data_IF_567173556098
#
_entry.id   IF_567173556098
#
_cell.length_a   1.000
_cell.length_b   1.000
_cell.length_c   1.000
_cell.angle_alpha   90.00
_cell.angle_beta   90.00
_cell.angle_gamma   90.00
#
_symmetry.space_group_name_H-M   'P 1'
#
loop_
_entity.id
_entity.type
_entity.pdbx_description
1 polymer ?
#
# COMPACT_ATOMS: atom_id res chain seq x y z
N UNK A 1 25.94 42.97 1.18
CA UNK A 1 25.83 41.64 -0.10
C UNK A 1 25.38 40.75 1.27
N UNK A 2 24.43 40.49 1.23
CA UNK A 2 24.10 38.92 1.53
C UNK A 2 22.99 38.70 1.45
N UNK A 3 23.02 37.27 0.91
CA UNK A 3 22.17 36.29 -0.17
C UNK A 3 21.37 35.65 1.25
N UNK A 4 20.05 36.26 1.16
CA UNK A 4 19.20 35.58 1.90
C UNK A 4 18.58 34.31 0.82
N UNK A 5 18.85 32.84 1.00
CA UNK A 5 18.80 32.13 0.11
C UNK A 5 17.73 31.20 0.98
N UNK A 6 16.45 31.34 0.01
CA UNK A 6 14.98 30.74 -0.32
C UNK A 6 15.31 28.98 0.70
N UNK A 7 14.81 29.03 1.67
CA UNK A 7 14.75 27.44 2.69
C UNK A 7 12.93 27.57 2.13
N UNK A 8 13.14 26.47 1.48
CA UNK A 8 12.20 25.93 0.78
C UNK A 8 10.97 25.27 1.97
N UNK A 9 9.74 25.97 1.62
CA UNK A 9 8.56 25.67 2.47
C UNK A 9 8.75 23.62 2.06
N UNK A 10 8.89 23.14 3.37
CA UNK A 10 8.73 21.45 3.52
C UNK A 10 7.58 21.39 3.06
N UNK A 11 7.11 20.54 2.12
CA UNK A 11 5.69 19.82 2.48
C UNK A 11 5.75 19.01 3.35
N UNK A 12 5.74 19.16 4.58
CA UNK A 12 5.13 18.27 5.46
C UNK A 12 3.90 16.94 5.07
N UNK A 13 4.34 16.12 4.68
CA UNK A 13 3.21 14.52 4.62
C UNK A 13 3.30 14.16 5.81
N UNK A 14 2.43 14.06 6.46
CA UNK A 14 1.47 13.29 7.75
C UNK A 14 2.83 11.95 7.50
N UNK A 15 2.67 12.14 8.68
CA UNK A 15 3.62 10.54 9.34
C UNK A 15 3.27 9.17 8.69
N UNK A 16 4.16 8.84 7.81
CA UNK A 16 3.99 7.51 7.46
C UNK A 16 5.17 6.80 8.79
N UNK A 17 4.46 6.06 9.60
CA UNK A 17 4.97 5.46 10.64
C UNK A 17 6.43 5.01 9.98
N UNK A 18 7.73 5.13 9.93
CA UNK A 18 9.23 4.80 9.88
C UNK A 18 9.57 4.37 10.37
N UNK A 19 10.43 3.38 10.58
CA UNK A 19 11.64 2.67 11.49
C UNK A 19 13.24 2.76 10.71
N UNK A 20 13.66 3.31 11.73
CA UNK A 20 15.05 2.90 11.13
C UNK A 20 15.76 2.11 11.59
N UNK A 21 16.57 1.05 10.86
CA UNK A 21 17.01 -0.04 11.33
C UNK A 21 18.39 -0.27 11.84
N UNK A 22 18.23 -0.62 13.34
CA UNK A 22 19.46 -0.46 14.12
C UNK A 22 20.75 -0.98 13.17
N UNK A 23 20.58 -1.83 12.33
CA UNK A 23 21.75 -2.72 11.40
C UNK A 23 22.37 -2.57 10.68
N UNK A 24 21.26 -1.92 9.25
CA UNK A 24 21.33 -1.08 8.16
C UNK A 24 21.15 0.30 8.31
N UNK A 25 20.92 1.05 9.12
CA UNK A 25 20.67 2.19 9.39
C UNK A 25 19.71 3.27 7.93
N UNK A 26 19.19 2.06 7.37
CA UNK A 26 18.06 2.57 6.21
C UNK A 26 17.00 2.85 7.42
N UNK A 27 16.28 3.93 6.36
CA UNK A 27 14.38 4.03 7.04
C UNK A 27 13.52 3.80 6.30
N UNK A 28 12.24 2.39 6.76
CA UNK A 28 11.42 1.99 6.10
C UNK A 28 9.73 2.05 7.04
N UNK A 29 8.88 2.19 5.96
CA UNK A 29 7.78 2.03 6.72
C UNK A 29 7.44 0.73 7.67
N UNK A 30 6.86 1.48 8.96
CA UNK A 30 6.51 -0.01 9.99
C UNK A 30 5.44 -0.88 9.44
N UNK A 31 5.37 -1.40 8.31
CA UNK A 31 4.70 -2.75 8.20
C UNK A 31 5.59 -3.80 7.87
N UNK A 32 7.27 -3.69 7.64
CA UNK A 32 8.09 -4.65 7.82
C UNK A 32 8.33 -5.09 9.24
N UNK A 33 8.23 -6.55 8.99
CA UNK A 33 8.76 -7.58 10.14
C UNK A 33 10.31 -7.57 9.98
N UNK A 34 11.24 -6.93 9.15
CA UNK A 34 12.15 -6.92 8.95
C UNK A 34 13.14 -6.32 8.32
N UNK A 35 14.14 -5.81 8.29
CA UNK A 35 14.96 -4.22 7.66
C UNK A 35 15.08 -5.29 5.97
N UNK A 36 14.36 -4.45 5.44
CA UNK A 36 14.17 -4.71 3.51
C UNK A 36 16.14 -5.10 2.94
N UNK A 37 16.81 -4.28 3.61
CA UNK A 37 18.00 -4.39 3.10
C UNK A 37 18.77 -5.15 3.30
N UNK A 38 18.54 -5.60 5.24
CA UNK A 38 19.52 -6.63 5.79
C UNK A 38 18.55 -7.81 6.08
N UNK A 39 17.55 -8.12 6.29
CA UNK A 39 16.84 -8.84 6.99
C UNK A 39 16.70 -8.94 8.25
N UNK A 40 17.37 -7.82 9.57
CA UNK A 40 17.38 -7.69 10.17
C UNK A 40 15.96 -7.68 10.74
N UNK A 41 15.33 -8.33 12.06
CA UNK A 41 14.83 -7.78 12.41
C UNK A 41 14.26 -6.70 13.37
N UNK A 42 13.23 -6.00 12.97
CA UNK A 42 12.99 -4.84 14.06
C UNK A 42 13.05 -4.43 15.14
N UNK A 43 12.90 -5.12 16.35
CA UNK A 43 12.53 -5.83 17.27
C UNK A 43 13.67 -7.30 17.74
N UNK A 44 14.38 -6.73 18.13
CA UNK A 44 16.09 -7.75 18.78
C UNK A 44 15.38 -7.83 19.99
N UNK A 45 14.44 -8.46 20.49
CA UNK A 45 14.51 -9.26 21.00
C UNK A 45 15.29 -11.00 20.84
N UNK A 46 16.12 -11.24 21.73
CA UNK A 46 17.01 -12.43 21.02
C UNK A 46 16.00 -13.48 21.26
N UNK A 47 15.22 -14.02 19.89
CA UNK A 47 15.02 -15.40 19.82
C UNK A 47 16.15 -16.20 18.95
N UNK A 48 16.01 -17.10 19.97
CA UNK A 48 17.53 -18.03 19.53
C UNK A 48 17.08 -19.08 18.17
N UNK A 49 17.55 -19.19 17.49
CA UNK A 49 17.73 -20.54 16.62
C UNK A 49 16.39 -21.23 15.90
N UNK A 50 16.35 -20.94 14.37
CA UNK A 50 16.49 -22.22 13.58
C UNK A 50 14.83 -22.98 13.57
N UNK A 51 14.42 -23.11 12.59
CA UNK A 51 14.50 -24.09 10.85
C UNK A 51 14.06 -23.41 10.08
N UNK A 52 14.00 -23.68 9.22
CA UNK A 52 13.45 -23.52 7.36
C UNK A 52 12.97 -21.78 7.14
N UNK A 53 14.24 -21.61 6.52
CA UNK A 53 13.65 -19.83 5.61
C UNK A 53 12.82 -21.04 4.45
N UNK A 54 11.57 -20.74 4.61
CA UNK A 54 11.20 -21.03 3.62
C UNK A 54 11.67 -19.11 3.03
N UNK A 55 11.69 -18.85 1.58
CA UNK A 55 11.61 -17.56 1.23
C UNK A 55 10.17 -17.69 0.99
N UNK A 56 9.94 -16.30 1.66
CA UNK A 56 8.05 -16.21 1.41
C UNK A 56 8.53 -15.16 0.56
N UNK A 57 7.87 -15.84 -0.89
CA UNK A 57 8.00 -15.86 -2.18
C UNK A 57 7.07 -14.35 -2.21
N UNK A 58 7.16 -13.40 -2.97
CA UNK A 58 6.47 -12.24 -3.11
C UNK A 58 6.59 -11.58 -4.60
N UNK A 59 4.83 -10.66 -4.84
CA UNK A 59 4.27 -10.34 -5.86
C UNK A 59 4.04 -9.39 -5.66
N UNK A 60 4.18 -8.23 -7.32
CA UNK A 60 3.35 -7.19 -7.53
C UNK A 60 1.87 -7.43 -7.86
N UNK A 61 1.23 -7.03 -7.01
CA UNK A 61 -0.49 -7.02 -7.16
C UNK A 61 -1.04 -5.93 -8.06
N UNK A 62 -2.05 -6.07 -9.24
CA UNK A 62 -2.15 -4.71 -9.86
C UNK A 62 -3.50 -4.75 -9.68
N UNK A 63 -4.24 -3.98 -9.09
CA UNK A 63 -6.11 -3.72 -8.76
C UNK A 63 -6.37 -2.43 -9.81
N UNK A 64 -7.13 -2.66 -10.84
CA UNK A 64 -7.43 -2.04 -11.79
C UNK A 64 -9.08 -1.74 -11.85
N UNK A 65 -9.53 -0.38 -11.79
CA UNK A 65 -10.37 -0.74 -11.77
C UNK A 65 -10.67 0.50 -12.59
N UNK A 66 -12.21 0.20 -13.55
CA UNK A 66 -13.28 1.33 -14.05
C UNK A 66 -14.21 1.76 -13.69
N UNK A 67 -14.19 3.45 -13.99
CA UNK A 67 -15.09 4.52 -13.56
C UNK A 67 -15.53 5.16 -14.46
N UNK A 68 -17.42 4.81 -14.51
CA UNK A 68 -17.80 5.22 -15.64
C UNK A 68 -18.44 6.85 -15.22
N UNK A 69 -17.83 7.73 -15.74
CA UNK A 69 -18.28 9.13 -15.20
C UNK A 69 -19.70 9.56 -15.22
N UNK A 70 -20.69 8.37 -16.44
CA UNK A 70 -21.76 8.61 -16.20
C UNK A 70 -22.61 8.23 -14.79
N UNK A 71 -22.60 7.33 -14.16
CA UNK A 71 -22.11 7.23 -13.02
C UNK A 71 -22.35 8.67 -11.68
N UNK A 72 -21.40 9.65 -12.33
CA UNK A 72 -21.66 10.60 -11.36
C UNK A 72 -21.55 12.17 -11.57
N UNK A 73 -22.08 12.27 -12.53
CA UNK A 73 -22.87 13.59 -13.17
C UNK A 73 -21.55 14.73 -13.15
N UNK A 74 -20.39 14.57 -12.65
CA UNK A 74 -19.29 15.12 -12.29
C UNK A 74 -17.70 14.93 -12.72
N UNK A 75 -16.96 15.84 -12.73
CA UNK A 75 -15.88 15.55 -12.73
C UNK A 75 -14.61 14.73 -11.68
N UNK A 76 -14.15 13.44 -11.76
CA UNK A 76 -13.22 12.92 -10.84
C UNK A 76 -12.07 13.77 -10.46
N UNK A 77 -11.84 14.08 -8.79
CA UNK A 77 -10.37 14.40 -8.14
C UNK A 77 -9.42 13.91 -8.20
N UNK A 78 -10.04 12.69 -7.73
CA UNK A 78 -8.82 11.29 -7.62
C UNK A 78 -9.99 10.27 -7.01
N UNK A 79 -8.80 8.88 -7.02
CA UNK A 79 -9.33 7.67 -6.98
C UNK A 79 -8.60 7.15 -6.32
N UNK A 80 -8.82 6.53 -4.85
CA UNK A 80 -8.17 6.02 -4.20
C UNK A 80 -8.40 4.71 -4.04
N UNK A 81 -7.43 3.48 -3.79
CA UNK A 81 -7.50 1.91 -3.34
C UNK A 81 -7.33 2.36 -1.57
N UNK A 82 -8.39 1.55 -1.39
CA UNK A 82 -8.12 1.60 0.63
C UNK A 82 -8.43 -0.06 0.71
N UNK A 83 -7.18 -0.97 1.45
CA UNK A 83 -6.74 -1.89 1.33
C UNK A 83 -6.01 -2.27 2.77
N UNK A 84 -6.45 -3.49 2.93
CA UNK A 84 -6.09 -4.08 4.06
C UNK A 84 -5.34 -5.12 3.80
N UNK A 85 -3.77 -5.37 4.59
CA UNK A 85 -3.50 -7.01 4.10
C UNK A 85 -3.15 -7.86 5.43
N UNK A 86 -3.58 -7.07 6.70
CA UNK A 86 -3.70 -7.81 7.76
C UNK A 86 -5.58 -8.10 8.15
N UNK A 87 -6.35 -8.36 7.58
CA UNK A 87 -7.30 -8.75 7.76
C UNK A 87 -8.46 -7.74 8.53
N UNK A 88 -7.93 -6.62 8.41
CA UNK A 88 -9.08 -5.17 8.52
C UNK A 88 -8.40 -4.48 9.65
N UNK A 89 -7.14 -5.22 10.42
CA UNK A 89 -6.64 -4.43 11.58
C UNK A 89 -5.92 -3.23 11.12
N UNK A 90 -5.36 -3.04 9.53
CA UNK A 90 -4.28 -1.49 9.69
C UNK A 90 -4.84 -1.76 8.17
N UNK A 91 -5.59 -0.09 8.01
CA UNK A 91 -5.68 0.10 6.77
C UNK A 91 -4.95 1.36 5.88
N UNK A 92 -4.71 0.70 4.60
CA UNK A 92 -3.72 1.90 3.57
C UNK A 92 -4.33 2.47 2.87
N UNK A 93 -4.01 3.78 2.24
CA UNK A 93 -4.70 4.57 1.01
C UNK A 93 -3.66 4.52 0.16
N UNK A 94 -4.21 4.20 -1.12
CA UNK A 94 -3.17 4.58 -2.12
C UNK A 94 -3.54 5.76 -3.07
N UNK A 95 -3.03 6.36 -3.76
CA UNK A 95 -3.69 7.35 -4.89
C UNK A 95 -3.58 6.02 -6.21
N UNK A 96 -4.62 5.85 -6.75
CA UNK A 96 -5.00 5.45 -8.11
C UNK A 96 -4.37 6.49 -9.19
N UNK A 97 -3.60 5.83 -10.22
CA UNK A 97 -2.78 6.14 -11.31
C UNK A 97 -3.98 6.00 -12.71
N UNK A 98 -4.43 7.28 -12.74
CA UNK A 98 -5.00 7.50 -13.73
C UNK A 98 -4.44 7.08 -15.67
N UNK A 99 -5.00 5.72 -16.10
CA UNK A 99 -4.68 5.64 -17.46
C UNK A 99 -5.60 5.91 -18.22
N UNK A 100 -6.08 6.35 -19.72
CA UNK A 100 -6.92 6.32 -20.65
C UNK A 100 -8.12 5.87 -20.04
N UNK A 101 -8.92 4.93 -19.88
CA UNK A 101 -10.24 4.56 -19.41
C UNK A 101 -10.24 3.65 -18.51
N UNK A 102 -9.17 3.93 -17.37
CA UNK A 102 -9.30 2.76 -16.16
C UNK A 102 -8.59 3.72 -14.86
N UNK A 103 -8.37 3.04 -13.70
CA UNK A 103 -7.11 3.29 -12.96
C UNK A 103 -6.43 2.21 -12.46
N UNK A 104 -5.10 2.37 -12.05
CA UNK A 104 -4.13 1.53 -11.61
C UNK A 104 -4.24 1.60 -9.64
N UNK A 105 -4.18 0.88 -9.33
CA UNK A 105 -2.99 0.80 -7.99
C UNK A 105 -1.98 -0.49 -7.88
N UNK A 106 -1.23 -0.62 -7.77
CA UNK A 106 0.54 -1.73 -7.69
C UNK A 106 0.58 -1.76 -6.26
N UNK A 107 0.02 -2.92 -5.49
CA UNK A 107 0.57 -3.29 -4.12
C UNK A 107 2.27 -4.31 -5.02
N UNK A 108 2.83 -3.36 -4.21
CA UNK A 108 4.54 -3.92 -4.47
C UNK A 108 4.93 -4.95 -3.23
N UNK A 109 5.43 -5.81 -3.77
CA UNK A 109 6.10 -6.78 -2.03
C UNK A 109 5.28 -7.39 -1.13
N UNK A 110 3.96 -7.92 -1.49
CA UNK A 110 2.77 -8.40 -1.16
C UNK A 110 3.51 -9.84 -1.42
N UNK A 111 3.12 -10.67 0.09
CA UNK A 111 3.80 -11.77 0.20
C UNK A 111 2.59 -13.26 -0.71
N UNK A 112 3.27 -13.82 -0.96
CA UNK A 112 1.95 -14.86 -1.41
C UNK A 112 1.51 -15.69 -0.64
N UNK A 113 0.03 -16.39 -0.71
CA UNK A 113 -0.97 -16.56 0.14
C UNK A 113 -2.02 -15.80 1.08
N UNK A 114 -1.38 -14.50 0.78
CA UNK A 114 -2.03 -13.52 1.45
C UNK A 114 -3.38 -12.97 0.98
N UNK A 115 -4.06 -12.49 1.89
CA UNK A 115 -5.64 -12.05 1.52
C UNK A 115 -5.45 -10.33 1.49
N UNK A 116 -5.94 -9.66 0.40
CA UNK A 116 -5.92 -8.43 0.64
C UNK A 116 -7.44 -8.04 0.38
N UNK A 117 -8.15 -7.16 1.72
CA UNK A 117 -9.29 -6.83 1.90
C UNK A 117 -9.24 -5.48 1.14
N UNK A 118 -10.20 -4.58 0.50
CA UNK A 118 -9.82 -3.79 -0.30
C UNK A 118 -11.48 -2.74 -0.71
N UNK A 119 -11.36 -1.79 -0.89
CA UNK A 119 -12.60 -0.63 -1.33
C UNK A 119 -11.84 0.43 -2.42
N UNK A 120 -12.67 0.96 -2.96
CA UNK A 120 -12.58 2.26 -3.63
C UNK A 120 -12.92 3.63 -3.40
N UNK A 121 -12.40 4.32 -2.99
CA UNK A 121 -13.06 5.72 -2.52
C UNK A 121 -12.89 6.94 -3.52
N UNK A 122 -13.61 7.17 -4.21
CA UNK A 122 -14.24 8.36 -5.55
C UNK A 122 -14.25 9.35 -4.90
N UNK A 123 -13.28 10.76 -4.52
CA UNK A 123 -13.48 12.16 -4.72
C UNK A 123 -13.78 12.72 -5.96
N UNK A 124 -14.73 13.45 -5.66
CA UNK A 124 -15.30 14.38 -6.50
C UNK A 124 -14.92 15.72 -6.84
N UNK A 125 -15.19 16.74 -7.24
CA UNK A 125 -13.92 17.75 -7.61
C UNK A 125 -14.96 18.75 -6.83
N UNK A 126 -16.25 18.39 -6.23
CA UNK A 126 -17.05 19.47 -5.61
C UNK A 126 -16.66 19.03 -3.58
N UNK A 127 -16.01 17.93 -3.81
CA UNK A 127 -15.23 17.36 -2.36
C UNK A 127 -16.56 16.36 -1.87
N UNK A 128 -17.28 15.77 -2.59
CA UNK A 128 -18.05 14.35 -2.19
C UNK A 128 -17.06 13.35 -2.68
N UNK A 129 -16.95 12.49 -1.23
CA UNK A 129 -16.60 10.84 -1.28
C UNK A 129 -17.44 10.08 -1.49
N UNK A 130 -17.09 9.01 -2.82
CA UNK A 130 -18.30 8.06 -2.91
C UNK A 130 -17.60 6.70 -2.67
N UNK A 131 -17.99 5.65 -2.24
CA UNK A 131 -17.55 4.31 -1.86
C UNK A 131 -17.83 3.37 -2.24
N UNK A 132 -17.33 2.60 -3.39
CA UNK A 132 -17.37 1.56 -3.69
C UNK A 132 -16.83 0.48 -2.91
N UNK A 133 -17.57 -0.28 -1.64
CA UNK A 133 -16.63 -1.20 -0.70
C UNK A 133 -17.55 -2.67 -1.31
N UNK A 134 -18.54 -2.88 -2.66
CA UNK A 134 -19.12 -3.88 -2.49
C UNK A 134 -20.47 -4.95 -1.46
N UNK A 135 -21.07 -3.33 -1.16
CA UNK A 135 -22.06 -3.37 -0.53
C UNK A 135 -22.04 -3.38 0.81
N UNK A 136 -20.73 -2.87 1.44
CA UNK A 136 -19.93 -3.48 3.04
C UNK A 136 -19.78 -4.50 3.05
N UNK A 137 -19.61 -5.57 1.96
CA UNK A 137 -18.93 -6.65 2.02
C UNK A 137 -17.35 -6.81 2.04
N UNK A 138 -17.01 -5.25 1.26
CA UNK A 138 -15.31 -5.35 0.65
C UNK A 138 -15.08 -5.99 -0.37
N UNK A 139 -14.34 -6.27 -1.23
CA UNK A 139 -13.51 -7.24 -2.39
C UNK A 139 -12.56 -7.66 -1.28
N UNK A 140 -11.95 -8.98 -1.55
CA UNK A 140 -11.11 -9.89 -1.29
C UNK A 140 -10.28 -10.33 -2.65
N UNK A 141 -9.02 -10.20 -2.38
CA UNK A 141 -7.71 -10.74 -3.56
C UNK A 141 -7.03 -11.50 -2.52
N UNK A 142 -6.86 -12.93 -2.99
CA UNK A 142 -6.22 -13.69 -2.96
C UNK A 142 -5.00 -13.84 -3.47
N UNK A 143 -3.70 -14.12 -3.00
CA UNK A 143 -2.30 -13.78 -3.78
C UNK A 143 -1.81 -14.65 -4.09
N UNK A 144 -1.84 -15.16 -5.34
CA UNK A 144 -2.20 -17.32 -5.91
C UNK A 144 -0.67 -17.48 -5.67
N UNK A 145 -0.33 -18.68 -4.97
CA UNK A 145 0.64 -19.25 -5.05
C UNK A 145 0.99 -20.19 -5.84
N UNK A 146 2.30 -19.96 -6.01
CA UNK A 146 3.06 -20.84 -7.44
C UNK A 146 2.53 -22.12 -7.59
N UNK A 147 1.46 -23.05 -8.20
CA UNK A 147 1.24 -24.30 -8.09
C UNK A 147 3.20 -25.21 -8.57
N UNK A 148 3.30 -25.93 -8.09
CA UNK A 148 4.73 -26.42 -8.33
C UNK A 148 3.74 -27.51 -9.01
N UNK A 149 4.39 -27.85 -10.42
CA UNK A 149 3.65 -28.80 -11.06
C UNK A 149 4.07 -29.91 -10.86
N UNK A 150 3.37 -30.91 -9.85
CA UNK A 150 3.82 -32.17 -9.75
C UNK A 150 4.13 -33.30 -10.69
#
# INVERSE_FOLDING_TARGET
MGKDKKKTLGIKTTRYFTKSCTNCMFEYPNWFTNCPKCAAAWDSVKAEKIVNRKEILKKTIKIVVKITEEDFNNTLERVQLIFSADHGKSWYRFQMEHELDYFIAEIAEVPMGSIIIYYIEVLLAHGETIIENNEGKYFYYEVGIPIEDS
#
